data_IF_406314459579
#
_entry.id   IF_406314459579
#
_cell.length_a   1.000
_cell.length_b   1.000
_cell.length_c   1.000
_cell.angle_alpha   90.00
_cell.angle_beta   90.00
_cell.angle_gamma   90.00
#
_symmetry.space_group_name_H-M   'P 1'
#
loop_
_entity.id
_entity.type
_entity.pdbx_description
1 polymer ?
#
# COMPACT_ATOMS: atom_id res chain seq x y z
N UNK A 1 -18.23 15.07 -9.52
CA UNK A 1 -18.27 16.07 -8.83
C UNK A 1 -18.12 15.84 -7.56
N UNK A 2 -16.97 16.07 -6.80
CA UNK A 2 -16.68 15.70 -5.48
C UNK A 2 -17.10 16.78 -4.58
N UNK A 3 -18.03 16.55 -3.39
CA UNK A 3 -18.96 17.83 -2.69
C UNK A 3 -17.52 17.65 -1.94
N UNK A 4 -17.43 18.78 -1.29
CA UNK A 4 -16.46 18.94 -0.15
C UNK A 4 -17.10 18.55 0.36
N UNK A 5 -16.11 17.66 1.58
CA UNK A 5 -16.06 16.53 2.51
C UNK A 5 -16.06 17.68 3.65
N UNK A 6 -17.18 17.49 5.02
CA UNK A 6 -17.14 19.21 5.82
C UNK A 6 -16.00 18.52 6.55
N UNK A 7 -14.69 19.72 6.65
CA UNK A 7 -13.60 18.55 7.47
C UNK A 7 -13.92 18.61 9.03
N UNK A 8 -13.50 18.13 9.50
CA UNK A 8 -13.80 17.73 11.13
C UNK A 8 -12.72 18.42 11.81
N UNK A 9 -12.67 19.61 12.49
CA UNK A 9 -12.14 19.99 12.97
C UNK A 9 -11.65 19.22 13.99
N UNK A 10 -10.88 18.27 14.94
CA UNK A 10 -10.76 17.72 15.71
C UNK A 10 -9.67 18.30 16.40
N UNK A 11 -10.14 19.09 18.21
CA UNK A 11 -9.55 19.59 18.78
C UNK A 11 -9.03 18.49 19.74
N UNK A 12 -7.54 17.88 19.32
CA UNK A 12 -7.18 17.32 20.71
C UNK A 12 -6.92 17.40 21.80
N UNK A 13 -6.37 18.73 21.71
CA UNK A 13 -6.01 19.21 23.23
C UNK A 13 -7.22 19.08 24.53
N UNK A 14 -7.99 19.33 23.63
CA UNK A 14 -9.04 19.82 24.68
C UNK A 14 -10.40 18.82 24.96
N UNK A 15 -10.42 17.89 23.98
CA UNK A 15 -11.32 16.86 23.88
C UNK A 15 -11.12 15.83 24.65
N UNK A 16 -11.77 15.33 25.28
CA UNK A 16 -11.89 13.89 26.41
C UNK A 16 -11.19 12.89 25.57
N UNK A 17 -10.43 12.39 25.92
CA UNK A 17 -9.81 10.98 25.52
C UNK A 17 -10.72 9.97 25.30
N UNK A 18 -11.87 9.79 25.64
CA UNK A 18 -13.09 8.96 25.21
C UNK A 18 -13.36 9.30 23.97
N UNK A 19 -13.65 10.81 23.92
CA UNK A 19 -14.11 10.92 22.76
C UNK A 19 -13.54 10.29 21.61
N UNK A 20 -12.13 10.79 21.85
CA UNK A 20 -10.96 10.70 20.92
C UNK A 20 -10.76 9.15 20.66
N UNK A 21 -10.86 8.41 21.31
CA UNK A 21 -10.63 6.63 21.14
C UNK A 21 -11.84 6.40 20.08
N UNK A 22 -13.25 6.95 20.74
CA UNK A 22 -14.41 6.52 20.30
C UNK A 22 -14.57 6.94 18.66
N UNK A 23 -13.92 7.93 18.23
CA UNK A 23 -14.04 8.37 17.04
C UNK A 23 -12.54 7.87 16.11
N UNK A 24 -11.03 7.24 16.72
CA UNK A 24 -10.37 6.06 15.59
C UNK A 24 -10.25 4.61 16.12
N UNK A 25 -11.43 4.08 16.85
CA UNK A 25 -11.29 3.13 17.32
C UNK A 25 -11.83 2.04 15.78
N UNK A 26 -13.34 2.30 15.44
CA UNK A 26 -14.14 1.65 14.61
C UNK A 26 -13.02 2.05 13.52
N UNK A 27 -12.07 2.60 13.01
CA UNK A 27 -11.39 2.51 12.05
C UNK A 27 -9.93 1.80 12.05
N UNK A 28 -9.47 1.86 13.16
CA UNK A 28 -8.62 0.56 13.76
C UNK A 28 -8.82 -1.00 13.65
N UNK A 29 -9.75 -0.90 14.30
CA UNK A 29 -10.83 -2.25 14.21
C UNK A 29 -11.18 -2.66 13.02
N UNK A 30 -11.36 -2.42 11.92
CA UNK A 30 -11.97 -2.14 11.03
C UNK A 30 -10.62 -2.48 9.69
N UNK A 31 -9.23 -1.69 10.36
CA UNK A 31 -7.60 -1.89 9.73
C UNK A 31 -7.29 -3.42 10.21
N UNK A 32 -7.48 -3.65 11.77
CA UNK A 32 -7.56 -5.05 12.29
C UNK A 32 -7.94 -5.99 11.45
N UNK A 33 -8.67 -5.92 11.33
CA UNK A 33 -10.03 -6.83 10.22
C UNK A 33 -9.57 -7.06 9.19
N UNK A 34 -9.01 -6.37 8.29
CA UNK A 34 -8.03 -6.70 7.30
C UNK A 34 -6.99 -7.23 7.29
N UNK A 35 -6.30 -6.36 8.20
CA UNK A 35 -4.90 -6.95 8.45
C UNK A 35 -4.80 -8.76 8.82
N UNK A 36 -5.92 -9.13 9.44
CA UNK A 36 -5.97 -10.55 9.86
C UNK A 36 -5.89 -11.42 8.37
N UNK A 37 -7.04 -10.66 7.27
CA UNK A 37 -6.68 -11.37 6.13
C UNK A 37 -5.00 -11.17 5.63
N UNK A 38 -4.72 -10.23 5.64
CA UNK A 38 -2.93 -10.31 5.59
C UNK A 38 -2.48 -11.61 6.22
N UNK A 39 -2.54 -11.80 7.83
CA UNK A 39 -1.72 -13.00 8.33
C UNK A 39 -2.21 -13.88 7.57
N UNK A 40 -3.10 -14.24 7.40
CA UNK A 40 -3.89 -15.83 7.26
C UNK A 40 -3.69 -15.91 5.18
N UNK A 41 -3.34 -14.47 4.44
CA UNK A 41 -2.83 -14.79 3.38
C UNK A 41 -1.17 -15.29 3.52
N UNK A 42 -0.46 -15.03 4.39
CA UNK A 42 0.90 -15.46 4.70
C UNK A 42 0.84 -16.35 5.08
N UNK A 43 -0.17 -17.06 5.60
CA UNK A 43 -0.36 -18.67 6.29
C UNK A 43 -0.57 -19.70 5.11
N UNK A 44 -1.01 -19.06 4.07
CA UNK A 44 -1.25 -19.76 2.96
C UNK A 44 -0.15 -20.07 1.91
N UNK A 45 1.13 -19.01 2.17
CA UNK A 45 2.41 -19.34 1.69
C UNK A 45 3.26 -20.10 2.77
N UNK A 46 3.01 -20.41 3.87
CA UNK A 46 4.14 -21.11 5.13
C UNK A 46 4.84 -22.12 4.70
N UNK A 47 4.20 -23.16 3.41
CA UNK A 47 5.68 -23.96 2.90
C UNK A 47 6.63 -22.88 2.40
N UNK A 48 6.45 -21.95 1.56
CA UNK A 48 7.48 -21.50 0.50
C UNK A 48 8.05 -20.70 1.33
N UNK A 49 7.73 -19.95 2.61
CA UNK A 49 8.34 -19.62 3.82
C UNK A 49 9.38 -20.27 4.32
N UNK A 50 8.93 -21.24 4.84
CA UNK A 50 9.54 -22.04 5.56
C UNK A 50 11.02 -22.64 4.33
N UNK A 51 10.83 -23.36 2.92
CA UNK A 51 11.45 -23.11 2.64
C UNK A 51 12.72 -22.10 2.03
N UNK A 52 12.10 -20.70 2.38
CA UNK A 52 12.98 -19.45 1.44
C UNK A 52 12.57 -18.66 3.06
N UNK A 53 13.18 -19.04 4.36
CA UNK A 53 13.16 -17.65 5.27
C UNK A 53 13.58 -16.44 4.67
N UNK A 54 14.60 -16.54 3.95
CA UNK A 54 14.85 -15.19 3.47
C UNK A 54 14.20 -14.09 2.67
N UNK A 55 13.36 -14.91 2.34
CA UNK A 55 12.14 -14.06 1.98
C UNK A 55 11.12 -12.84 3.14
N UNK A 56 10.98 -13.25 3.98
CA UNK A 56 10.79 -13.20 5.31
C UNK A 56 11.18 -11.25 5.63
N UNK A 57 12.47 -11.35 4.95
CA UNK A 57 13.15 -10.06 5.81
C UNK A 57 13.47 -9.07 4.81
N UNK A 58 12.39 -8.98 3.33
CA UNK A 58 11.92 -8.70 2.69
C UNK A 58 10.46 -7.67 2.64
N UNK A 59 9.74 -8.15 3.69
CA UNK A 59 8.46 -8.13 3.73
C UNK A 59 8.45 -6.65 4.02
N UNK A 60 9.12 -6.02 4.97
CA UNK A 60 8.83 -4.79 5.57
C UNK A 60 9.32 -3.77 4.82
N UNK A 61 10.30 -4.16 4.27
CA UNK A 61 10.78 -2.63 3.40
C UNK A 61 9.71 -2.73 1.62
N UNK A 62 8.70 -4.07 1.45
CA UNK A 62 8.66 -4.08 0.31
C UNK A 62 6.93 -3.53 0.53
N UNK A 63 6.75 -3.83 1.53
CA UNK A 63 5.26 -3.18 2.22
C UNK A 63 5.49 -1.69 2.47
N UNK A 64 6.14 -1.43 3.23
CA UNK A 64 7.07 0.45 3.22
C UNK A 64 6.90 1.18 1.89
N UNK A 65 7.98 0.48 1.24
CA UNK A 65 8.12 1.39 -0.15
C UNK A 65 6.65 1.36 -0.73
N UNK A 66 5.34 0.98 -0.80
CA UNK A 66 4.44 0.59 -1.47
C UNK A 66 3.51 1.34 -0.86
N UNK A 67 3.50 1.72 0.44
CA UNK A 67 2.33 1.99 0.67
C UNK A 67 2.91 3.67 0.56
N UNK A 68 4.58 3.52 0.65
CA UNK A 68 4.89 5.44 0.41
C UNK A 68 4.38 5.97 -0.67
N UNK A 69 5.05 4.98 -1.72
CA UNK A 69 4.43 5.52 -3.11
C UNK A 69 2.54 5.94 -3.02
N UNK A 70 2.00 5.01 -2.70
CA UNK A 70 0.35 5.24 -2.64
C UNK A 70 0.15 6.23 -1.76
N UNK A 71 0.84 6.87 -0.60
CA UNK A 71 0.64 8.00 0.07
C UNK A 71 1.04 9.07 -0.57
N UNK A 72 2.12 8.80 -1.22
CA UNK A 72 2.29 10.16 -2.22
C UNK A 72 1.33 10.42 -3.27
N UNK A 73 0.65 9.42 -3.70
CA UNK A 73 -0.39 9.47 -4.56
C UNK A 73 -1.50 9.93 -4.67
N UNK A 74 -2.33 9.63 -2.96
CA UNK A 74 -3.55 10.17 -2.62
C UNK A 74 -2.93 11.21 -1.89
N UNK A 75 -2.40 11.74 -1.24
CA UNK A 75 -1.87 13.52 -1.15
C UNK A 75 -1.57 14.13 -2.37
N UNK A 76 -1.65 13.91 -3.29
CA UNK A 76 -1.42 15.14 -4.54
C UNK A 76 -2.99 14.46 -5.03
N UNK A 77 -3.66 13.52 -5.04
CA UNK A 77 -5.05 13.39 -5.96
C UNK A 77 -5.71 14.02 -4.85
N UNK A 78 -5.81 13.83 -3.32
CA UNK A 78 -6.83 15.06 -2.48
C UNK A 78 -6.25 16.32 -3.11
N UNK A 79 -5.45 16.99 -3.18
CA UNK A 79 -4.95 18.68 -3.60
C UNK A 79 -5.55 18.87 -4.43
N UNK A 80 -5.42 17.91 -5.61
CA UNK A 80 -5.74 18.23 -7.75
C UNK A 80 -7.26 18.31 -7.35
N UNK A 81 -7.85 17.08 -6.73
CA UNK A 81 -9.40 16.99 -7.01
C UNK A 81 -10.22 18.09 -6.30
N UNK A 82 -9.73 19.43 -5.41
CA UNK A 82 -9.86 19.97 -4.15
C UNK A 82 -10.36 21.13 -5.44
N UNK A 83 -9.98 21.49 -6.21
CA UNK A 83 -10.37 22.39 -7.45
C UNK A 83 -10.20 22.53 -8.68
N UNK A 84 -9.99 21.54 -9.30
CA UNK A 84 -10.37 20.94 -10.63
C UNK A 84 -10.96 19.79 -11.51
N UNK A 85 -11.73 20.40 -12.50
CA UNK A 85 -12.05 19.12 -13.38
C UNK A 85 -10.83 17.96 -13.86
N UNK A 86 -10.41 17.29 -13.18
CA UNK A 86 -9.31 16.75 -13.53
C UNK A 86 -9.78 15.74 -14.50
N UNK A 87 -9.54 15.08 -15.59
CA UNK A 87 -9.22 14.09 -16.27
C UNK A 87 -8.76 12.82 -15.63
N UNK A 88 -9.72 12.00 -15.15
CA UNK A 88 -9.40 10.89 -14.03
C UNK A 88 -8.72 9.82 -14.60
N UNK A 89 -8.83 9.58 -16.10
CA UNK A 89 -7.96 8.59 -17.00
C UNK A 89 -6.79 8.77 -16.95
N UNK A 90 -6.41 9.84 -17.44
CA UNK A 90 -5.27 10.82 -17.80
C UNK A 90 -4.20 10.99 -16.52
N UNK A 91 -4.96 11.17 -15.36
CA UNK A 91 -4.46 11.20 -14.28
C UNK A 91 -4.02 9.90 -13.67
N UNK A 92 -4.92 8.93 -14.25
CA UNK A 92 -3.94 7.57 -13.10
C UNK A 92 -3.44 6.70 -14.41
N UNK A 93 -3.21 6.87 -15.80
CA UNK A 93 -2.52 6.65 -16.60
C UNK A 93 -0.78 7.35 -16.19
N UNK A 94 -1.21 8.83 -15.66
CA UNK A 94 0.61 9.47 -15.49
C UNK A 94 0.85 8.95 -13.76
N UNK A 95 0.13 8.93 -12.69
CA UNK A 95 0.46 8.15 -12.28
C UNK A 95 1.00 6.67 -11.80
N UNK A 96 0.05 6.01 -12.90
CA UNK A 96 0.78 3.87 -13.20
C UNK A 96 2.73 4.27 -13.96
N UNK A 97 2.56 5.37 -14.77
CA UNK A 97 3.52 5.62 -15.42
C UNK A 97 4.89 5.68 -14.62
N UNK A 98 4.23 7.13 -13.58
CA UNK A 98 5.38 7.37 -12.49
C UNK A 98 5.65 6.05 -11.56
N UNK A 99 5.02 5.35 -11.45
CA UNK A 99 4.91 3.88 -10.53
C UNK A 99 5.82 3.44 -11.15
N UNK A 100 5.85 3.00 -12.69
CA UNK A 100 6.74 2.25 -13.36
C UNK A 100 7.90 2.77 -13.24
N UNK A 101 8.33 3.82 -13.67
CA UNK A 101 9.26 3.86 -13.57
C UNK A 101 10.48 4.04 -12.13
N UNK A 102 9.89 4.66 -11.07
CA UNK A 102 10.15 4.51 -9.99
C UNK A 102 10.03 2.93 -9.39
N UNK A 103 9.17 2.36 -9.68
CA UNK A 103 9.27 0.97 -9.13
C UNK A 103 10.74 0.34 -10.06
N UNK A 104 11.19 0.49 -11.53
CA UNK A 104 12.08 0.15 -12.38
C UNK A 104 13.63 0.28 -11.39
N UNK A 105 13.30 1.64 -11.08
CA UNK A 105 14.43 1.84 -9.65
C UNK A 105 14.93 1.13 -8.84
N UNK A 106 13.71 1.53 -8.05
CA UNK A 106 13.76 0.58 -6.69
C UNK A 106 13.86 -0.87 -6.84
N UNK A 107 13.27 -1.17 -7.82
CA UNK A 107 13.13 -3.04 -7.98
C UNK A 107 14.68 -3.28 -8.17
N UNK A 108 15.35 -2.78 -8.99
CA UNK A 108 16.71 -2.81 -9.47
C UNK A 108 17.76 -2.50 -8.05
N UNK A 109 17.47 -1.28 -7.07
CA UNK A 109 18.43 -1.23 -6.37
C UNK A 109 17.92 -2.16 -5.18
N UNK A 110 16.78 -3.04 -4.93
CA UNK A 110 16.54 -3.42 -3.84
C UNK A 110 17.21 -5.35 -4.37
N UNK A 111 16.58 -5.39 -5.85
CA UNK A 111 17.17 -6.89 -6.50
C UNK A 111 19.02 -6.91 -5.96
N UNK A 112 19.61 -5.68 -6.55
CA UNK A 112 21.21 -5.26 -6.45
C UNK A 112 21.50 -5.92 -5.04
N UNK A 113 21.10 -5.44 -3.96
CA UNK A 113 21.17 -5.41 -3.01
C UNK A 113 20.92 -6.63 -2.40
N UNK A 114 19.78 -7.32 -2.08
CA UNK A 114 19.51 -8.69 -2.02
C UNK A 114 21.00 -9.64 -2.56
N UNK A 115 21.37 -8.83 -3.75
CA UNK A 115 22.25 -10.28 -4.79
C UNK A 115 23.59 -9.98 -3.89
N UNK A 116 23.88 -8.95 -3.35
CA UNK A 116 25.23 -8.55 -2.36
C UNK A 116 25.03 -9.48 -1.42
N UNK A 117 24.06 -8.97 -0.81
CA UNK A 117 23.74 -9.41 0.63
C UNK A 117 23.68 -11.60 0.62
N UNK A 118 22.85 -11.66 -0.26
CA UNK A 118 22.41 -13.27 -0.10
C UNK A 118 22.72 -13.94 -1.25
N UNK A 119 23.85 -13.88 -1.89
CA UNK A 119 24.31 -14.03 -2.81
C UNK A 119 23.22 -15.54 -3.80
N UNK A 120 21.93 -14.92 -4.08
CA UNK A 120 21.35 -15.99 -4.65
C UNK A 120 20.59 -15.25 -5.67
N UNK A 121 20.32 -15.89 -6.85
CA UNK A 121 20.40 -15.05 -8.48
C UNK A 121 18.75 -15.06 -8.12
N UNK A 122 18.55 -15.99 -7.97
CA UNK A 122 16.46 -16.26 -7.78
C UNK A 122 16.05 -15.73 -7.16
N UNK A 123 16.43 -15.60 -6.10
CA UNK A 123 16.19 -14.43 -4.56
C UNK A 123 16.11 -12.96 -5.02
N UNK A 124 16.98 -12.93 -5.26
CA UNK A 124 17.67 -10.79 -5.86
C UNK A 124 16.11 -10.66 -7.09
N UNK A 125 16.16 -11.66 -7.91
CA UNK A 125 15.26 -11.50 -8.80
C UNK A 125 13.63 -11.47 -8.85
N UNK A 126 13.51 -12.51 -7.65
CA UNK A 126 12.29 -12.27 -7.07
C UNK A 126 11.84 -10.89 -6.24
N UNK A 127 12.84 -10.52 -5.66
CA UNK A 127 12.62 -9.16 -4.49
C UNK A 127 12.49 -8.17 -5.88
N UNK A 128 13.47 -8.17 -6.32
CA UNK A 128 13.14 -7.08 -7.64
C UNK A 128 12.24 -6.60 -8.24
N UNK A 129 11.84 -8.07 -8.61
CA UNK A 129 10.43 -7.80 -9.92
C UNK A 129 9.27 -7.68 -8.81
N UNK A 130 9.40 -8.38 -7.11
CA UNK A 130 8.02 -8.00 -6.61
C UNK A 130 8.01 -6.69 -6.44
N UNK A 131 9.27 -5.68 -5.82
CA UNK A 131 9.20 -4.51 -5.65
C UNK A 131 8.80 -3.63 -6.68
N UNK A 132 9.18 -3.78 -8.07
CA UNK A 132 8.80 -3.22 -9.41
C UNK A 132 7.45 -3.57 -9.74
N UNK A 133 6.59 -4.47 -9.73
CA UNK A 133 5.50 -4.59 -9.62
C UNK A 133 4.57 -4.20 -8.46
N UNK A 134 4.90 -4.09 -6.99
CA UNK A 134 4.19 -3.79 -6.30
C UNK A 134 4.37 -1.91 -6.36
N UNK A 135 5.29 -1.48 -6.39
CA UNK A 135 5.54 0.29 -6.80
C UNK A 135 4.59 0.83 -8.08
N UNK A 136 4.58 0.17 -8.93
CA UNK A 136 3.77 0.35 -10.10
C UNK A 136 2.62 0.23 -10.27
N UNK A 137 2.09 -0.88 -9.42
CA UNK A 137 0.32 -0.92 -8.80
C UNK A 137 -0.23 0.00 -7.78
N UNK A 138 0.88 0.32 -6.75
CA UNK A 138 0.89 0.82 -5.51
C UNK A 138 -0.13 2.60 -5.89
N UNK A 139 -0.22 3.02 -7.03
CA UNK A 139 -0.94 4.28 -7.16
C UNK A 139 -2.13 3.86 -7.34
N UNK A 140 -2.47 2.93 -8.48
CA UNK A 140 -3.78 2.82 -8.79
C UNK A 140 -4.72 2.05 -7.24
N UNK A 141 -4.15 1.32 -6.11
CA UNK A 141 -4.46 1.12 -5.20
C UNK A 141 -4.90 2.21 -4.31
N UNK A 142 -4.10 3.56 -4.17
CA UNK A 142 -4.46 4.84 -3.36
C UNK A 142 -5.62 5.49 -3.94
N UNK A 143 -5.59 5.60 -5.29
CA UNK A 143 -6.51 6.15 -6.17
C UNK A 143 -7.92 5.32 -6.01
N UNK A 144 -8.33 3.71 -5.85
CA UNK A 144 -8.85 3.22 -5.91
C UNK A 144 -9.65 3.22 -4.24
N UNK A 145 -9.07 3.58 -3.51
CA UNK A 145 -9.53 3.40 -2.17
C UNK A 145 -9.71 5.08 -1.77
N UNK A 146 -9.29 5.86 -2.46
CA UNK A 146 -9.46 6.75 -1.85
C UNK A 146 -10.78 7.74 -2.61
N UNK A 147 -11.20 6.78 -4.07
CA UNK A 147 -12.73 7.07 -5.04
C UNK A 147 -13.62 6.23 -3.89
N UNK A 148 -13.50 5.24 -3.68
CA UNK A 148 -14.79 4.77 -2.96
C UNK A 148 -14.94 5.39 -1.21
N UNK A 149 -13.64 5.56 -0.99
CA UNK A 149 -13.82 6.56 0.39
C UNK A 149 -14.62 7.60 0.41
N UNK A 150 -14.06 8.65 -0.83
CA UNK A 150 -15.00 9.97 -1.13
C UNK A 150 -16.70 9.84 -1.64
N UNK A 151 -16.64 8.45 -2.30
CA UNK A 151 -18.15 8.45 -2.71
C UNK A 151 -19.06 8.11 -1.93
N UNK A 152 -18.85 7.38 -0.25
CA UNK A 152 -19.42 6.46 0.95
C UNK A 152 -19.83 8.46 1.51
N UNK A 153 -19.30 9.07 1.53
CA UNK A 153 -19.29 10.50 1.94
C UNK A 153 -18.67 10.75 3.72
N UNK A 154 -17.85 9.66 4.15
CA UNK A 154 -16.83 9.77 5.39
C UNK A 154 -15.78 11.07 5.15
N UNK A 155 -15.64 11.02 6.37
CA UNK A 155 -14.76 12.17 6.26
C UNK A 155 -12.84 10.95 5.93
N UNK A 156 -12.43 11.22 4.88
CA UNK A 156 -11.49 10.77 4.46
C UNK A 156 -10.46 10.87 5.44
N UNK A 157 -10.50 12.12 6.41
CA UNK A 157 -8.86 12.31 7.11
C UNK A 157 -9.06 11.32 8.69
N UNK A 158 -10.13 10.92 8.57
CA UNK A 158 -10.32 10.39 10.32
C UNK A 158 -9.92 8.44 9.88
N UNK A 159 -10.48 7.84 8.58
CA UNK A 159 -10.40 6.70 8.00
C UNK A 159 -9.76 6.09 6.59
N UNK A 160 -9.59 6.86 5.78
CA UNK A 160 -8.39 7.14 4.85
C UNK A 160 -7.27 6.01 5.33
N UNK A 161 -6.55 7.18 6.06
CA UNK A 161 -5.06 6.80 6.10
C UNK A 161 -4.67 4.90 6.25
N UNK A 162 -5.58 4.65 7.69
CA UNK A 162 -5.33 3.19 7.87
C UNK A 162 -5.93 2.06 7.30
N UNK A 163 -7.11 2.78 6.71
CA UNK A 163 -7.55 1.68 5.62
C UNK A 163 -6.75 1.40 4.67
N UNK A 164 -6.84 2.56 4.07
CA UNK A 164 -5.32 2.72 2.92
C UNK A 164 -4.27 1.67 2.96
N UNK A 165 -3.63 1.69 3.70
CA UNK A 165 -2.30 1.62 4.41
C UNK A 165 -2.19 0.07 4.18
N UNK A 166 -3.69 -0.81 5.52
CA UNK A 166 -3.59 -2.07 5.33
C UNK A 166 -4.48 -3.13 4.39
N UNK A 167 -5.15 -2.48 2.96
CA UNK A 167 -5.35 -2.75 2.36
C UNK A 167 -4.43 -2.65 1.49
N UNK A 168 -3.50 -2.01 0.96
CA UNK A 168 -2.00 -2.28 0.50
C UNK A 168 -1.15 -2.99 0.96
N UNK A 169 -1.04 -3.51 2.10
CA UNK A 169 -0.25 -3.71 2.61
C UNK A 169 -0.21 -5.56 2.53
N UNK A 170 -2.44 -6.06 2.65
CA UNK A 170 -2.16 -7.36 1.21
C UNK A 170 -2.56 -7.30 0.46
N UNK A 171 -2.16 -6.46 -0.37
CA UNK A 171 -2.27 -6.01 -1.73
C UNK A 171 -0.61 -6.45 -1.63
N UNK A 172 0.42 -5.85 -1.45
CA UNK A 172 1.61 -6.07 -1.51
C UNK A 172 2.59 -7.66 -1.27
N UNK A 173 1.95 -7.75 0.03
CA UNK A 173 2.04 -9.62 0.46
C UNK A 173 1.38 -10.44 -0.96
N UNK A 174 0.26 -10.11 -1.29
CA UNK A 174 0.01 -10.98 -2.44
C UNK A 174 0.93 -11.08 -3.34
N UNK A 175 1.32 -9.99 -4.21
CA UNK A 175 1.77 -9.86 -5.59
C UNK A 175 3.40 -10.33 -5.05
N UNK A 176 3.85 -10.43 -4.25
CA UNK A 176 5.27 -10.61 -3.68
C UNK A 176 5.28 -12.35 -3.49
N UNK A 177 4.26 -12.62 -2.43
CA UNK A 177 4.35 -14.36 -2.36
C UNK A 177 3.96 -14.53 -3.73
N UNK A 178 2.78 -14.38 -4.51
CA UNK A 178 2.91 -15.27 -6.32
C UNK A 178 4.01 -14.85 -6.55
N UNK A 179 4.54 -14.04 -6.59
CA UNK A 179 6.07 -13.51 -7.61
C UNK A 179 6.84 -14.51 -6.96
N UNK A 180 7.23 -14.91 -5.99
CA UNK A 180 8.15 -15.96 -5.30
C UNK A 180 8.12 -16.86 -5.38
N UNK A 181 6.36 -17.40 -5.08
CA UNK A 181 5.69 -18.83 -5.74
C UNK A 181 6.26 -19.09 -7.18
N UNK A 182 6.32 -18.18 -7.56
CA UNK A 182 6.35 -18.13 -9.32
C UNK A 182 7.84 -18.45 -9.83
N UNK A 183 8.72 -18.07 -8.74
CA UNK A 183 10.58 -18.64 -9.32
C UNK A 183 10.91 -19.37 -8.71
N UNK A 184 10.23 -19.70 -7.14
CA UNK A 184 11.01 -20.30 -6.41
C UNK A 184 10.65 -21.86 -6.06
N UNK A 185 9.15 -21.82 -6.27
CA UNK A 185 8.53 -23.08 -5.94
C UNK A 185 9.23 -24.10 -7.15
N UNK A 186 9.81 -24.99 -6.22
CA UNK A 186 10.32 -26.15 -7.59
C UNK A 186 9.85 -27.30 -6.50
#
# INVERSE_FOLDING_TARGET
MIRAVKKVIIDEAHWRLSRLVRLRLPWLVAGLAVGLAGSVLMGRFEQLLAQNISLVFFVPIIVYMSDAVGTQTEIILVRDLGGKRVNFGRYLTKELLLGFYMGLVLGILIGAAAWVWLRSAKLAVTVGLAMFINVTVAPLVAVLVAEVLFKEKADPALGAGPLTTVIQDVISLLIYLVIAAAILWN
#
